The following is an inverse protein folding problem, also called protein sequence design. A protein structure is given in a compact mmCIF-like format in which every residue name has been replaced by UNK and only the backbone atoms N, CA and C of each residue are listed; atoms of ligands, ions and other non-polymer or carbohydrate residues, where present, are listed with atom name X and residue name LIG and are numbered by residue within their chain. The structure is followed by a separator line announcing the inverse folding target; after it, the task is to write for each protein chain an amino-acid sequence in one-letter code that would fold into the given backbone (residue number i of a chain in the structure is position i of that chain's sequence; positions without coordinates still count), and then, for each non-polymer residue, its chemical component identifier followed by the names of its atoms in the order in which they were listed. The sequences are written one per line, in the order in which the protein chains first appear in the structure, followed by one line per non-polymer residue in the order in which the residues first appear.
data_IF_915344936679
#
_entry.id   IF_915344936679
#
_cell.length_a   1.000
_cell.length_b   1.000
_cell.length_c   1.000
_cell.angle_alpha   90.00
_cell.angle_beta   90.00
_cell.angle_gamma   90.00
#
_symmetry.space_group_name_H-M   'P 1'
#
loop_
_entity.id
_entity.type
_entity.pdbx_description
1 polymer ?
#
# COMPACT_ATOMS: atom_id res chain seq x y z
N UNK A 1 -63.34 -18.49 23.25
CA UNK A 1 -62.24 -17.60 23.96
C UNK A 1 -61.37 -17.96 22.99
N UNK A 2 -61.42 -16.95 22.10
CA UNK A 2 -59.85 -16.88 21.44
C UNK A 2 -59.07 -15.46 21.34
N UNK A 3 -58.30 -14.79 22.29
CA UNK A 3 -58.17 -13.96 21.68
C UNK A 3 -57.06 -13.63 20.70
N UNK A 4 -57.30 -12.93 19.47
CA UNK A 4 -56.35 -12.38 18.85
C UNK A 4 -55.46 -11.70 19.18
N UNK A 5 -54.24 -12.21 18.64
CA UNK A 5 -52.68 -11.47 19.26
C UNK A 5 -52.99 -10.51 18.23
N UNK A 6 -52.77 -9.43 18.06
CA UNK A 6 -52.61 -7.79 17.59
C UNK A 6 -51.21 -7.90 17.36
N UNK A 7 -50.87 -8.89 16.10
CA UNK A 7 -49.29 -8.46 15.59
C UNK A 7 -48.95 -6.68 15.24
N UNK A 8 -48.01 -6.05 15.74
CA UNK A 8 -47.75 -5.06 16.01
C UNK A 8 -47.98 -4.24 14.37
N UNK A 9 -48.58 -3.33 13.85
CA UNK A 9 -48.78 -2.73 12.66
C UNK A 9 -47.91 -1.93 11.80
N UNK A 10 -46.76 -1.18 12.60
CA UNK A 10 -45.37 -0.90 12.16
C UNK A 10 -44.76 -1.42 12.72
N UNK A 11 -43.09 -1.81 11.80
CA UNK A 11 -42.10 -1.89 11.93
C UNK A 11 -41.43 -0.67 11.64
N UNK A 12 -41.19 -0.30 12.58
CA UNK A 12 -39.99 1.22 12.70
C UNK A 12 -39.12 0.71 12.06
N UNK A 13 -38.63 0.92 10.79
CA UNK A 13 -37.61 0.75 10.27
C UNK A 13 -36.11 1.95 10.84
N UNK A 14 -35.33 1.27 11.64
CA UNK A 14 -34.15 2.49 11.92
C UNK A 14 -32.96 2.25 10.61
N UNK A 15 -32.91 3.24 9.62
CA UNK A 15 -31.94 3.30 8.74
C UNK A 15 -30.67 3.76 9.38
N UNK A 16 -29.36 3.28 9.98
CA UNK A 16 -28.47 3.47 9.76
C UNK A 16 -26.89 3.42 8.90
N UNK A 17 -26.59 4.38 8.50
CA UNK A 17 -25.61 4.88 7.38
C UNK A 17 -24.31 5.10 7.94
N UNK A 18 -22.97 4.90 7.37
CA UNK A 18 -21.44 5.61 7.92
C UNK A 18 -20.94 5.02 6.09
N UNK A 19 -20.95 6.33 5.66
CA UNK A 19 -19.82 6.42 4.66
C UNK A 19 -18.17 6.54 4.93
N UNK A 20 -17.34 5.99 4.57
CA UNK A 20 -16.36 6.54 4.68
C UNK A 20 -15.87 6.41 3.13
N UNK A 21 -15.11 7.91 2.86
CA UNK A 21 -13.99 7.85 1.72
C UNK A 21 -12.90 8.08 1.89
N UNK A 22 -11.92 7.33 1.24
CA UNK A 22 -10.53 6.86 0.74
C UNK A 22 -10.22 7.48 -0.35
N UNK A 23 -9.24 8.31 -0.59
CA UNK A 23 -8.54 9.07 -1.50
C UNK A 23 -7.12 8.96 -1.76
N UNK A 24 -6.56 8.88 -3.17
CA UNK A 24 -4.88 8.73 -2.41
C UNK A 24 -4.50 9.34 -4.09
N UNK A 25 -3.38 9.80 -4.20
CA UNK A 25 -2.43 10.14 -5.65
C UNK A 25 -1.39 9.05 -5.47
N UNK A 26 -0.99 8.61 -6.89
CA UNK A 26 0.79 7.45 -7.30
C UNK A 26 1.12 8.91 -8.57
N UNK A 27 2.70 8.99 -8.16
CA UNK A 27 3.47 9.34 -9.74
C UNK A 27 3.60 8.39 -10.54
N UNK A 28 3.70 8.55 -11.61
CA UNK A 28 4.69 7.47 -11.91
C UNK A 28 6.11 7.18 -11.94
N UNK A 29 6.27 5.87 -12.01
CA UNK A 29 7.79 4.85 -11.80
C UNK A 29 8.85 5.76 -12.19
N UNK A 30 9.89 5.62 -10.85
CA UNK A 30 11.01 6.28 -11.35
C UNK A 30 11.89 4.66 -11.87
N UNK A 31 12.40 4.30 -12.73
CA UNK A 31 13.57 3.15 -12.25
C UNK A 31 14.86 3.56 -11.79
N UNK A 32 15.46 2.67 -10.76
CA UNK A 32 16.10 3.05 -9.71
C UNK A 32 17.34 1.28 -10.00
N UNK A 33 18.58 2.01 -10.29
CA UNK A 33 19.45 1.15 -10.71
C UNK A 33 19.30 -0.28 -9.50
N UNK A 34 19.79 -1.32 -10.00
CA UNK A 34 19.67 -2.51 -8.87
C UNK A 34 20.73 -2.58 -8.13
N UNK A 35 20.92 -2.52 -7.25
CA UNK A 35 22.25 -2.50 -6.18
C UNK A 35 22.22 -3.17 -4.76
N UNK A 36 22.87 -3.09 -3.47
CA UNK A 36 22.80 -3.60 -2.45
C UNK A 36 22.00 -2.76 -1.57
N UNK A 37 22.17 -1.33 -1.82
CA UNK A 37 21.53 -0.22 -0.96
C UNK A 37 20.61 0.08 -1.71
N UNK A 38 19.98 -0.06 -3.00
CA UNK A 38 18.81 0.35 -3.70
C UNK A 38 17.97 0.72 -2.33
N UNK A 39 17.19 -0.62 -1.83
CA UNK A 39 15.96 -0.15 -0.80
C UNK A 39 16.47 0.36 0.64
N UNK A 40 17.59 0.03 1.24
CA UNK A 40 17.82 1.22 2.24
C UNK A 40 18.01 2.43 1.98
N UNK A 41 17.94 3.19 1.15
CA UNK A 41 18.37 4.31 0.48
C UNK A 41 16.39 5.49 0.73
N UNK A 42 15.51 4.11 0.01
CA UNK A 42 14.16 4.70 0.45
C UNK A 42 13.90 5.76 0.97
N UNK A 43 13.75 4.95 2.98
CA UNK A 43 13.75 5.94 3.96
C UNK A 43 14.13 7.48 3.75
N UNK A 44 15.27 7.96 3.02
CA UNK A 44 15.67 8.65 2.56
C UNK A 44 14.94 10.09 1.68
N UNK A 45 14.28 9.21 1.14
CA UNK A 45 13.38 10.05 0.20
C UNK A 45 12.19 11.04 0.89
N UNK A 46 11.93 10.14 1.96
CA UNK A 46 11.33 11.09 2.63
C UNK A 46 11.55 12.37 3.47
N UNK A 47 12.58 12.60 3.41
CA UNK A 47 13.42 13.36 4.32
C UNK A 47 13.20 14.71 4.03
N UNK A 48 12.77 15.97 4.70
CA UNK A 48 12.46 17.02 5.06
C UNK A 48 10.84 17.37 4.95
N UNK A 49 9.85 15.82 4.32
CA UNK A 49 8.81 15.58 3.93
C UNK A 49 8.08 15.02 5.02
N UNK A 50 8.74 14.00 5.93
CA UNK A 50 8.13 13.37 6.74
C UNK A 50 7.63 14.48 8.31
N UNK A 51 6.46 14.03 8.48
CA UNK A 51 6.34 14.50 10.04
C UNK A 51 6.05 13.85 11.11
N UNK A 52 6.14 12.61 11.11
CA UNK A 52 6.57 11.12 11.99
C UNK A 52 7.69 10.68 11.87
N UNK A 53 7.99 9.49 12.48
CA UNK A 53 8.56 8.73 12.58
C UNK A 53 8.58 7.54 10.95
N UNK A 54 9.56 7.57 9.85
CA UNK A 54 9.11 7.01 8.89
C UNK A 54 9.44 5.14 8.80
N UNK A 55 8.39 4.66 8.44
CA UNK A 55 8.52 3.12 8.81
C UNK A 55 8.53 2.32 7.66
N UNK A 56 9.36 1.72 7.58
CA UNK A 56 9.84 0.34 6.34
C UNK A 56 8.69 -0.75 6.13
N UNK A 57 7.64 -0.91 5.41
CA UNK A 57 6.96 -2.12 5.57
C UNK A 57 7.56 -3.31 4.04
N UNK A 58 7.92 -4.12 4.74
CA UNK A 58 8.63 -5.07 3.34
C UNK A 58 7.61 -6.37 2.94
N UNK A 59 7.28 -6.81 1.69
CA UNK A 59 6.29 -7.16 0.37
C UNK A 59 5.89 -8.61 1.84
N UNK A 60 4.55 -8.63 2.40
CA UNK A 60 4.34 -9.67 2.76
C UNK A 60 4.64 -11.28 2.49
N UNK A 61 4.59 -11.79 3.50
CA UNK A 61 4.73 -12.94 3.32
C UNK A 61 3.88 -13.93 2.33
N UNK A 62 4.81 -14.88 1.71
CA UNK A 62 3.23 -15.81 0.91
C UNK A 62 1.91 -16.10 1.45
N UNK A 63 2.59 -16.75 2.46
CA UNK A 63 1.09 -17.25 3.47
C UNK A 63 -0.10 -15.77 3.55
N UNK A 64 0.31 -14.86 3.53
CA UNK A 64 -0.21 -13.74 3.57
C UNK A 64 -0.37 -12.90 2.56
N UNK A 65 -0.62 -13.31 1.26
CA UNK A 65 -0.32 -12.85 0.26
C UNK A 65 -2.14 -12.23 -0.77
N UNK A 66 -2.50 -12.41 0.53
CA UNK A 66 -4.42 -12.50 -0.04
C UNK A 66 -4.78 -11.77 1.25
N UNK A 67 -4.05 -11.48 2.07
CA UNK A 67 -4.10 -10.55 3.02
C UNK A 67 -4.73 -9.27 2.76
N UNK A 68 -6.31 -8.74 3.14
CA UNK A 68 -6.56 -7.38 2.52
C UNK A 68 -7.18 -6.57 3.76
N UNK A 69 -7.52 -5.38 3.60
CA UNK A 69 -8.38 -4.66 5.28
C UNK A 69 -10.00 -4.95 4.93
N UNK A 70 -10.27 -5.54 4.28
CA UNK A 70 -11.79 -5.64 3.77
C UNK A 70 -12.56 -6.55 4.95
N UNK A 71 -13.01 -5.82 5.65
CA UNK A 71 -13.84 -6.91 6.85
C UNK A 71 -14.89 -8.34 5.82
N UNK A 72 -15.91 -7.36 4.70
CA UNK A 72 -16.19 -8.78 4.55
C UNK A 72 -15.60 -9.98 3.91
N UNK A 73 -14.38 -10.09 4.34
CA UNK A 73 -13.75 -10.82 3.69
C UNK A 73 -13.04 -11.60 5.35
N UNK A 74 -13.46 -12.02 6.20
CA UNK A 74 -13.09 -12.24 7.72
C UNK A 74 -11.74 -12.94 7.68
N UNK A 75 -11.39 -13.74 7.07
CA UNK A 75 -10.54 -14.47 6.81
C UNK A 75 -9.29 -13.94 6.57
N UNK A 76 -9.33 -13.02 5.39
CA UNK A 76 -8.49 -12.34 4.78
C UNK A 76 -8.18 -11.03 5.70
N UNK A 77 -9.36 -10.17 6.35
CA UNK A 77 -9.05 -9.16 7.23
C UNK A 77 -7.97 -9.36 8.79
N UNK A 78 -8.37 -10.48 9.19
CA UNK A 78 -7.70 -11.56 10.05
C UNK A 78 -6.07 -11.55 9.73
N UNK A 79 -5.86 -11.99 8.94
CA UNK A 79 -4.73 -12.11 7.70
C UNK A 79 -4.13 -10.75 7.67
N UNK A 80 -4.65 -9.83 7.00
CA UNK A 80 -4.19 -8.70 7.65
C UNK A 80 -3.87 -7.88 8.61
N UNK A 81 -5.04 -8.06 9.64
CA UNK A 81 -4.42 -7.87 10.95
C UNK A 81 -3.35 -8.61 11.82
N UNK A 82 -3.11 -9.59 11.11
CA UNK A 82 -2.08 -10.40 11.62
C UNK A 82 -0.76 -9.72 11.27
N UNK A 83 -1.08 -9.34 10.31
CA UNK A 83 0.51 -9.17 9.84
C UNK A 83 0.87 -7.58 9.87
N UNK A 84 -0.24 -7.13 10.47
CA UNK A 84 0.30 -5.73 10.73
C UNK A 84 0.11 -4.70 12.25
N UNK A 85 -0.44 -5.95 12.84
CA UNK A 85 -0.70 -5.61 14.66
C UNK A 85 0.16 -4.80 15.21
N UNK A 86 1.81 -5.24 14.80
CA UNK A 86 2.78 -4.93 15.24
C UNK A 86 3.27 -2.98 14.81
N UNK A 87 2.41 -2.87 13.83
CA UNK A 87 3.23 -1.46 13.20
C UNK A 87 2.22 -0.42 13.80
N UNK A 88 2.77 0.95 13.67
CA UNK A 88 2.46 2.29 14.39
C UNK A 88 0.96 2.24 13.60
N UNK A 89 0.66 3.13 14.48
CA UNK A 89 -1.35 3.61 14.10
C UNK A 89 -0.72 4.59 12.69
N UNK A 90 -0.20 5.07 12.35
CA UNK A 90 0.10 6.16 11.19
C UNK A 90 0.19 5.08 10.20
N UNK A 91 1.11 4.12 9.91
CA UNK A 91 1.30 2.73 9.25
C UNK A 91 0.03 2.40 8.88
N UNK A 92 -0.48 1.39 10.16
CA UNK A 92 -1.60 1.09 9.98
C UNK A 92 -2.86 1.58 8.96
N UNK A 93 -2.84 2.84 9.82
CA UNK A 93 -3.99 3.43 9.06
C UNK A 93 -3.51 4.19 7.36
N UNK A 94 -2.57 3.98 7.23
CA UNK A 94 -2.07 4.44 5.35
C UNK A 94 -2.00 3.05 4.96
N UNK A 95 -1.75 1.77 5.24
CA UNK A 95 -2.27 0.68 4.74
C UNK A 95 -3.69 0.45 4.65
N UNK A 96 -4.50 0.68 5.20
CA UNK A 96 -5.79 0.46 5.60
C UNK A 96 -6.41 1.57 4.04
N UNK A 97 -5.72 2.81 3.82
CA UNK A 97 -6.54 3.72 2.98
C UNK A 97 -5.92 3.27 1.58
N UNK A 98 -4.53 3.14 1.70
CA UNK A 98 -3.93 3.18 0.08
C UNK A 98 -4.38 1.29 0.24
N UNK A 99 -4.42 0.72 0.65
CA UNK A 99 -4.56 -0.75 -0.14
C UNK A 99 -6.33 -0.59 -0.23
N UNK A 100 -7.07 -0.17 0.38
CA UNK A 100 -8.18 -0.50 -0.09
C UNK A 100 -8.48 0.46 -1.63
N UNK A 101 -8.09 1.13 -2.13
CA UNK A 101 -8.04 1.96 -3.27
C UNK A 101 -7.47 1.67 -3.99
N UNK A 102 -6.34 0.04 -3.81
CA UNK A 102 -5.36 -0.68 -4.37
C UNK A 102 -4.38 0.17 -5.09
N UNK A 103 -3.73 1.39 -4.18
CA UNK A 103 -2.82 2.12 -4.83
C UNK A 103 -1.52 1.40 -4.25
N UNK A 104 -1.35 0.57 -3.58
CA UNK A 104 -0.41 0.13 -3.35
C UNK A 104 -0.59 -1.48 -3.34
N UNK A 105 0.09 -2.71 -3.30
CA UNK A 105 -0.09 -4.06 -3.02
C UNK A 105 1.38 -4.87 -2.48
N UNK A 106 1.14 -5.22 -0.78
CA UNK A 106 2.49 -5.69 -0.35
C UNK A 106 2.67 -6.80 -0.76
N UNK A 107 1.38 -7.60 -1.49
CA UNK A 107 2.11 -9.22 -2.32
C UNK A 107 3.57 -8.84 -2.62
N UNK A 108 4.03 -7.32 -3.41
CA UNK A 108 5.53 -7.08 -3.80
C UNK A 108 5.91 -5.76 -3.31
N UNK A 109 5.00 -5.01 -3.14
CA UNK A 109 5.96 -3.54 -2.82
C UNK A 109 6.39 -3.56 -1.54
N UNK A 110 7.97 -2.78 -1.30
CA UNK A 110 8.16 -2.50 -0.20
C UNK A 110 7.76 -0.99 0.01
N UNK A 111 7.26 -0.60 1.14
CA UNK A 111 6.41 0.62 1.28
C UNK A 111 7.25 1.38 2.86
N UNK A 112 7.26 2.53 2.05
CA UNK A 112 8.01 3.10 3.03
C UNK A 112 7.61 4.29 3.55
N UNK A 113 6.85 4.57 4.60
CA UNK A 113 5.72 5.31 4.68
C UNK A 113 5.83 6.30 6.16
N UNK A 114 4.88 7.68 5.85
CA UNK A 114 4.93 8.16 7.41
C UNK A 114 3.72 9.18 7.34
N UNK A 115 3.29 9.96 8.31
CA UNK A 115 2.50 11.10 8.08
C UNK A 115 3.04 12.17 7.50
N UNK A 116 2.75 12.17 6.62
CA UNK A 116 3.19 13.46 5.70
C UNK A 116 2.93 15.71 5.63
N UNK A 117 1.37 14.99 6.16
CA UNK A 117 0.39 16.38 7.01
C UNK A 117 -0.21 16.02 7.25
N UNK A 118 -0.30 16.74 8.72
CA UNK A 118 -1.56 16.91 9.60
C UNK A 118 -1.68 16.36 11.18
N UNK A 119 -2.32 16.28 11.74
CA UNK A 119 -2.38 15.70 13.38
C UNK A 119 -2.94 14.09 13.53
N UNK A 120 -2.66 13.35 14.76
CA UNK A 120 -3.17 12.45 15.17
C UNK A 120 -3.91 12.38 16.06
N UNK A 121 -4.90 11.85 16.63
CA UNK A 121 -6.06 11.30 17.61
C UNK A 121 -4.74 11.23 19.05
N UNK A 122 -5.55 11.09 19.92
CA UNK A 122 -4.89 10.69 21.01
C UNK A 122 -4.56 9.21 21.41
N UNK A 123 -4.64 8.15 20.42
CA UNK A 123 -4.64 7.21 20.22
C UNK A 123 -3.26 6.73 19.25
N UNK A 124 -2.97 8.56 18.50
CA UNK A 124 -2.14 8.45 17.35
C UNK A 124 -2.37 7.65 16.61
N UNK A 125 -3.66 7.64 15.85
CA UNK A 125 -4.33 7.74 14.60
C UNK A 125 -4.35 8.99 13.74
N UNK A 126 -3.76 8.77 12.70
CA UNK A 126 -3.86 9.92 11.79
C UNK A 126 -5.63 10.04 11.52
N UNK A 127 -5.96 11.93 12.02
CA UNK A 127 -7.09 12.46 11.33
C UNK A 127 -7.82 11.84 10.14
N UNK A 128 -8.84 12.31 9.90
CA UNK A 128 -9.44 12.48 8.47
C UNK A 128 -9.12 13.33 7.62
N UNK A 129 -8.48 14.21 7.73
CA UNK A 129 -7.44 15.05 6.63
C UNK A 129 -6.28 15.49 6.74
N UNK A 130 -5.64 14.23 7.45
CA UNK A 130 -4.20 14.11 7.16
C UNK A 130 -3.34 13.45 6.19
N UNK A 131 -2.55 13.67 5.47
CA UNK A 131 -2.01 12.87 4.57
C UNK A 131 -0.85 12.24 4.93
N UNK A 132 -1.35 10.79 4.74
CA UNK A 132 -0.29 9.65 4.65
C UNK A 132 0.44 9.55 3.68
N UNK A 133 1.75 8.73 3.51
CA UNK A 133 2.07 8.35 2.25
C UNK A 133 3.73 8.07 2.67
N UNK A 134 4.48 7.85 1.46
CA UNK A 134 5.57 7.88 1.34
C UNK A 134 6.08 7.48 -0.52
N UNK A 135 6.98 6.09 -0.24
CA UNK A 135 7.38 5.72 -1.66
C UNK A 135 6.79 4.19 -1.38
N UNK A 136 6.97 3.31 -2.62
CA UNK A 136 6.25 2.64 -2.86
C UNK A 136 6.92 1.67 -4.09
N UNK A 137 7.92 0.51 -3.70
CA UNK A 137 8.66 0.22 -4.80
C UNK A 137 8.35 -1.68 -5.10
N UNK A 138 8.60 -1.86 -6.20
CA UNK A 138 8.83 -3.22 -6.27
C UNK A 138 9.99 -3.94 -7.65
N UNK A 139 10.65 -5.02 -7.50
CA UNK A 139 11.34 -5.13 -8.64
C UNK A 139 11.02 -5.68 -9.71
N UNK A 140 11.33 -5.17 -11.07
CA UNK A 140 11.16 -5.38 -12.40
C UNK A 140 11.46 -6.48 -12.69
N UNK A 141 10.59 -7.57 -13.17
CA UNK A 141 10.72 -9.28 -13.69
C UNK A 141 11.67 -8.79 -14.76
N UNK A 142 11.74 -8.01 -15.45
CA UNK A 142 12.45 -8.19 -16.86
C UNK A 142 13.52 -7.91 -16.58
N UNK A 143 13.91 -6.88 -15.89
CA UNK A 143 15.81 -5.91 -16.08
C UNK A 143 16.11 -6.44 -14.84
N UNK A 144 15.21 -6.65 -14.03
CA UNK A 144 16.15 -6.79 -12.14
C UNK A 144 16.17 -5.27 -11.38
N UNK A 145 16.06 -4.31 -12.56
CA UNK A 145 16.07 -2.86 -11.56
C UNK A 145 14.93 -2.83 -10.78
N UNK A 146 14.75 -1.74 -9.89
CA UNK A 146 13.59 -1.55 -9.29
C UNK A 146 12.68 -0.09 -9.60
N UNK A 147 11.78 -0.21 -9.61
CA UNK A 147 10.29 0.36 -9.85
C UNK A 147 10.42 0.81 -8.48
N UNK A 148 10.52 2.47 -8.22
CA UNK A 148 10.25 3.59 -7.18
C UNK A 148 8.86 4.29 -7.74
N UNK A 149 7.65 4.48 -7.02
CA UNK A 149 7.03 5.56 -7.36
C UNK A 149 6.45 6.13 -6.00
N UNK A 150 6.00 8.05 -5.75
CA UNK A 150 6.01 8.18 -4.77
C UNK A 150 4.39 7.98 -5.21
N UNK A 151 3.59 7.95 -3.08
CA UNK A 151 2.40 7.54 -3.29
C UNK A 151 1.56 8.07 -1.99
N UNK A 152 0.49 9.02 -1.99
CA UNK A 152 -0.06 9.60 -1.33
C UNK A 152 -1.54 8.92 -0.76
N UNK A 153 -2.16 9.15 0.13
CA UNK A 153 -3.68 8.91 0.66
C UNK A 153 -3.89 9.18 1.66
N UNK A 154 -5.17 10.01 1.94
CA UNK A 154 -6.00 10.30 2.90
C UNK A 154 -7.41 9.85 3.00
N UNK A 155 -8.27 10.25 4.10
CA UNK A 155 -9.55 9.72 4.01
C UNK A 155 -10.18 9.24 5.91
N UNK A 156 -11.37 8.74 5.25
CA UNK A 156 -11.76 8.05 6.27
C UNK A 156 -13.28 8.80 6.70
N UNK A 157 -13.69 9.50 7.64
CA UNK A 157 -14.58 9.85 8.27
C UNK A 157 -15.64 11.55 7.30
N UNK A 158 -14.35 11.43 6.68
CA UNK A 158 -14.56 12.57 5.54
C UNK A 158 -13.64 13.24 4.79
N UNK A 159 -13.78 14.11 3.81
CA UNK A 159 -12.64 14.44 3.09
C UNK A 159 -12.35 16.26 3.32
N UNK A 160 -11.43 16.78 3.80
CA UNK A 160 -11.39 18.24 3.86
C UNK A 160 -10.88 18.74 2.34
N UNK A 161 -11.59 20.28 1.41
CA UNK A 161 -11.27 20.40 -0.02
C UNK A 161 -9.79 20.62 -0.52
N UNK A 162 -8.95 20.93 1.02
CA UNK A 162 -7.81 21.31 0.49
C UNK A 162 -6.89 19.96 0.80
N UNK A 163 -6.96 18.78 0.81
CA UNK A 163 -6.65 17.53 0.48
C UNK A 163 -6.23 17.40 -0.32
N UNK A 164 -6.93 17.48 -1.05
CA UNK A 164 -6.63 17.16 -2.46
C UNK A 164 -4.78 17.58 -3.31
N UNK A 165 -4.87 19.10 -2.83
CA UNK A 165 -4.38 20.29 -3.55
C UNK A 165 -2.99 19.97 -2.61
N UNK A 166 -3.24 19.71 -1.00
CA UNK A 166 -1.55 19.22 -0.45
C UNK A 166 -1.01 18.11 -0.50
N UNK A 167 -1.87 16.90 -0.70
CA UNK A 167 -1.24 15.98 -1.23
C UNK A 167 -0.83 15.96 -2.97
N UNK A 168 -1.21 16.45 -3.54
CA UNK A 168 -0.50 17.07 -4.84
C UNK A 168 0.54 17.45 -4.98
N UNK A 169 0.78 18.57 -4.16
CA UNK A 169 2.27 19.55 -3.64
C UNK A 169 3.26 18.39 -2.89
N UNK A 170 2.58 17.77 -1.83
CA UNK A 170 3.56 16.44 -1.04
C UNK A 170 4.00 15.29 -2.60
N UNK A 171 3.12 14.79 -3.04
CA UNK A 171 3.41 14.03 -4.36
C UNK A 171 5.01 13.99 -5.01
N UNK A 172 4.22 16.27 -5.29
CA UNK A 172 5.89 16.69 -6.16
C UNK A 172 7.37 16.48 -6.03
N UNK A 173 7.11 16.79 -4.37
CA UNK A 173 8.16 16.78 -3.69
C UNK A 173 8.59 15.29 -3.24
N UNK A 174 7.93 14.49 -3.39
CA UNK A 174 8.45 12.85 -2.93
C UNK A 174 8.93 12.77 -4.55
N UNK A 175 8.52 12.98 -5.34
CA UNK A 175 8.89 12.18 -6.81
C UNK A 175 10.38 12.96 -7.16
N UNK A 176 10.31 14.74 -6.84
CA UNK A 176 11.80 15.21 -7.03
C UNK A 176 13.10 14.68 -6.07
N UNK A 177 12.18 13.74 -4.81
CA UNK A 177 13.44 13.27 -4.04
C UNK A 177 13.67 12.19 -4.33
N UNK A 178 13.14 10.86 -5.31
CA UNK A 178 13.02 10.18 -5.92
C UNK A 178 14.02 10.49 -7.08
N UNK A 179 13.86 11.31 -7.96
CA UNK A 179 14.49 11.52 -9.04
C UNK A 179 15.68 12.18 -8.95
N UNK A 180 16.28 12.77 -7.26
CA UNK A 180 17.18 12.80 -6.88
C UNK A 180 18.32 12.05 -6.93
N UNK A 181 17.64 10.72 -6.67
CA UNK A 181 18.25 9.38 -6.27
C UNK A 181 19.58 9.47 -7.25
N UNK A 182 20.57 8.99 -6.64
CA UNK A 182 21.67 8.73 -7.49
C UNK A 182 21.66 6.97 -8.17
N UNK A 183 20.93 6.85 -7.73
CA UNK A 183 20.48 5.66 -8.37
C UNK A 183 19.23 5.49 -9.77
N UNK A 184 18.96 6.47 -9.41
CA UNK A 184 17.30 7.00 -10.42
C UNK A 184 17.64 7.02 -12.33
N UNK A 185 17.46 6.38 -13.05
CA UNK A 185 17.69 6.28 -14.36
C UNK A 185 16.58 7.01 -14.72
N UNK A 186 15.50 7.46 -14.47
CA UNK A 186 14.00 8.44 -15.39
C UNK A 186 13.36 8.06 -14.96
N UNK A 187 12.14 8.17 -15.85
CA UNK A 187 10.54 7.76 -15.43
C UNK A 187 10.67 6.52 -16.11
N UNK A 188 9.83 5.63 -15.84
CA UNK A 188 9.29 4.42 -16.27
C UNK A 188 7.74 4.20 -16.01
N UNK A 189 6.80 3.35 -17.35
CA UNK A 189 5.70 2.95 -16.95
C UNK A 189 5.31 2.21 -15.67
N UNK A 190 4.44 2.44 -14.71
CA UNK A 190 4.18 1.50 -13.62
C UNK A 190 3.46 0.03 -14.15
N UNK A 191 4.03 -1.23 -14.81
CA UNK A 191 3.58 -2.06 -14.59
C UNK A 191 3.51 -2.82 -13.59
N UNK A 192 1.94 -3.50 -13.04
CA UNK A 192 2.35 -3.89 -11.55
C UNK A 192 2.35 -5.05 -11.87
N UNK A 193 3.40 -5.74 -10.76
CA UNK A 193 3.37 -7.69 -11.08
C UNK A 193 2.16 -8.42 -10.79
N UNK A 194 1.63 -9.06 -11.08
CA UNK A 194 0.58 -10.23 -11.45
C UNK A 194 1.14 -11.31 -10.97
N UNK A 195 0.28 -12.35 -9.88
CA UNK A 195 0.53 -13.64 -9.78
C UNK A 195 0.64 -14.39 -11.08
N UNK A 196 1.13 -15.28 -10.84
CA UNK A 196 0.93 -16.59 -11.96
C UNK A 196 -0.30 -17.27 -11.46
N UNK A 197 -1.69 -17.66 -12.35
CA UNK A 197 -2.20 -18.29 -12.75
C UNK A 197 -1.98 -19.21 -13.34
N UNK A 198 -1.31 -20.51 -13.10
CA UNK A 198 -0.80 -21.53 -13.71
C UNK A 198 -0.20 -22.54 -13.22
N UNK A 199 0.27 -24.08 -13.70
CA UNK A 199 1.45 -24.98 -13.11
C UNK A 199 2.97 -24.54 -13.67
N UNK A 200 3.32 -23.20 -14.56
CA UNK A 200 3.83 -23.21 -15.11
C UNK A 200 4.78 -22.11 -14.72
N UNK A 201 4.73 -21.28 -13.64
CA UNK A 201 5.98 -19.84 -12.97
C UNK A 201 7.28 -20.79 -12.09
N UNK A 202 7.83 -19.48 -12.45
CA UNK A 202 9.45 -19.43 -11.88
C UNK A 202 9.58 -19.47 -10.64
N UNK A 203 9.98 -20.38 -9.79
CA UNK A 203 10.02 -20.02 -8.06
C UNK A 203 11.11 -19.41 -7.58
N UNK A 204 10.84 -18.36 -6.96
CA UNK A 204 11.89 -17.54 -6.86
C UNK A 204 12.52 -18.63 -5.25
N UNK A 205 13.47 -19.02 -5.27
CA UNK A 205 14.42 -20.01 -4.56
C UNK A 205 14.70 -19.03 -2.97
N UNK A 206 14.88 -17.87 -3.05
CA UNK A 206 15.09 -16.82 -1.77
C UNK A 206 13.81 -16.79 -1.09
N UNK A 207 12.82 -16.00 -1.48
CA UNK A 207 11.13 -16.06 -1.12
C UNK A 207 10.13 -16.96 -0.93
N UNK A 208 10.06 -17.73 -2.12
CA UNK A 208 9.28 -18.91 -2.69
C UNK A 208 7.83 -18.12 -3.56
N UNK A 209 8.14 -17.03 -3.97
CA UNK A 209 7.34 -16.26 -4.81
C UNK A 209 7.21 -17.38 -6.42
N UNK A 210 5.98 -17.67 -6.45
CA UNK A 210 6.19 -17.94 -7.86
C UNK A 210 5.43 -16.69 -8.72
N UNK A 211 6.53 -16.45 -9.98
CA UNK A 211 6.05 -15.02 -10.75
C UNK A 211 5.18 -15.70 -12.10
N UNK A 212 4.32 -14.79 -12.17
CA UNK A 212 3.68 -14.96 -13.50
C UNK A 212 4.18 -15.20 -14.93
N UNK A 213 4.78 -14.44 -15.11
CA UNK A 213 5.32 -14.10 -16.73
C UNK A 213 6.39 -14.93 -16.92
N UNK A 214 6.34 -15.26 -18.03
CA UNK A 214 7.03 -16.56 -19.24
C UNK A 214 8.89 -15.89 -19.37
N UNK A 215 8.93 -14.58 -19.34
CA UNK A 215 9.83 -13.53 -19.50
C UNK A 215 10.19 -13.13 -17.82
N UNK A 216 9.90 -13.76 -16.95
CA UNK A 216 10.76 -13.04 -15.70
C UNK A 216 11.79 -13.82 -15.50
N UNK A 217 12.82 -13.18 -15.39
CA UNK A 217 14.03 -13.37 -14.36
C UNK A 217 14.19 -13.22 -13.59
N UNK A 218 13.77 -12.37 -12.88
CA UNK A 218 13.92 -11.50 -11.23
C UNK A 218 12.50 -11.86 -10.70
N UNK A 219 12.40 -11.65 -8.98
CA UNK A 219 11.47 -11.75 -8.43
C UNK A 219 11.21 -10.55 -8.10
N UNK A 220 9.74 -10.41 -8.62
CA UNK A 220 9.35 -9.02 -8.46
C UNK A 220 9.09 -8.28 -6.73
N UNK A 221 9.44 -9.07 -5.97
CA UNK A 221 9.26 -9.08 -4.28
C UNK A 221 10.70 -8.92 -3.67
N UNK A 222 11.44 -9.54 -4.42
CA UNK A 222 13.02 -9.75 -3.42
C UNK A 222 14.13 -9.23 -4.42
N UNK A 223 14.42 -9.26 -6.04
CA UNK A 223 14.87 -8.97 -6.54
C UNK A 223 16.02 -9.97 -7.40
N UNK A 224 15.55 -11.12 -6.42
CA UNK A 224 16.63 -12.49 -6.93
C UNK A 224 16.31 -13.08 -8.16
N UNK A 225 17.48 -13.42 -8.69
CA UNK A 225 17.10 -13.68 -9.94
C UNK A 225 16.35 -15.39 -10.04
N UNK A 226 15.43 -15.51 -10.94
CA UNK A 226 14.85 -16.77 -10.69
C UNK A 226 15.47 -17.92 -11.44
N UNK A 227 15.83 -18.92 -10.98
CA UNK A 227 16.39 -20.33 -11.47
C UNK A 227 15.46 -20.91 -12.43
N UNK A 228 15.40 -20.81 -13.76
CA UNK A 228 15.41 -21.79 -14.64
C UNK A 228 15.24 -23.30 -14.07
N UNK A 229 14.57 -24.34 -13.73
CA UNK A 229 13.78 -25.32 -14.09
C UNK A 229 14.14 -26.38 -15.20
#
# INVERSE_FOLDING_TARGET
MSAGQVLPEEVIAQDFQLKLYYAGKSTEGVRMKAGPRTLSDLPGMLSGIAQSEIEVVDPLPIEFSQATPVIARPTQAMQWLNAHHDRSPVTRHALVVLESIDAIDLAFDTFVCALLEGHVDTAGYPEYNAVVGGVASHWDEATGDMICRAVVGWGGRGARGDTDRTGSRILTSLLTNILASHNAQGLATVERPVPAAGRGGLVCTHCGFASAHERAFYCPKCGMRLLRG
#
